data_IF_591309799658
#
_entry.id   IF_591309799658
#
_cell.length_a   1.000
_cell.length_b   1.000
_cell.length_c   1.000
_cell.angle_alpha   90.00
_cell.angle_beta   90.00
_cell.angle_gamma   90.00
#
_symmetry.space_group_name_H-M   'P 1'
#
loop_
_entity.id
_entity.type
_entity.pdbx_description
1 polymer ?
#
# COMPACT_ATOMS: atom_id res chain seq x y z
N UNK A 1 20.24 30.32 31.61
CA UNK A 1 21.19 29.02 30.88
C UNK A 1 20.66 28.36 29.86
N UNK A 2 20.84 28.88 28.33
CA UNK A 2 20.34 28.59 27.31
C UNK A 2 21.36 27.90 26.38
N UNK A 3 21.42 26.98 25.78
CA UNK A 3 22.38 26.41 24.23
C UNK A 3 21.69 25.86 23.51
N UNK A 4 21.64 26.93 22.64
CA UNK A 4 21.43 26.65 21.10
C UNK A 4 22.16 25.54 20.70
N UNK A 5 21.71 24.61 19.84
CA UNK A 5 21.92 23.97 18.56
C UNK A 5 21.68 23.95 17.50
N UNK A 6 22.02 25.26 16.29
CA UNK A 6 21.87 25.07 15.20
C UNK A 6 22.10 23.77 14.22
N UNK A 7 21.14 23.17 13.57
CA UNK A 7 21.59 22.32 12.45
C UNK A 7 20.98 22.37 11.23
N UNK A 8 21.76 22.82 10.06
CA UNK A 8 21.26 23.55 9.17
C UNK A 8 20.29 22.87 7.66
N UNK A 9 19.63 23.67 6.82
CA UNK A 9 18.82 22.96 6.24
C UNK A 9 19.30 23.25 4.78
N UNK A 10 20.07 22.18 4.01
CA UNK A 10 20.31 22.62 2.40
C UNK A 10 19.10 21.74 1.74
N UNK A 11 18.18 22.84 0.90
CA UNK A 11 17.49 22.88 -0.10
C UNK A 11 18.22 22.52 -1.44
N UNK A 12 17.53 21.71 -2.70
CA UNK A 12 17.90 22.31 -4.01
C UNK A 12 16.84 21.80 -4.83
N UNK A 13 15.94 22.43 -4.80
CA UNK A 13 14.69 22.17 -6.46
C UNK A 13 15.24 23.18 -7.36
N UNK A 14 14.92 22.42 -8.52
CA UNK A 14 14.80 23.03 -9.90
C UNK A 14 14.04 22.14 -10.66
N UNK A 15 12.85 22.75 -11.57
CA UNK A 15 11.83 22.79 -12.45
C UNK A 15 12.00 23.40 -13.54
N UNK A 16 12.07 22.76 -14.57
CA UNK A 16 11.75 22.73 -15.91
C UNK A 16 12.79 23.88 -17.14
N UNK A 17 12.73 23.34 -18.47
CA UNK A 17 13.19 23.78 -19.70
C UNK A 17 13.21 23.08 -21.29
N UNK A 18 13.03 22.91 -22.01
CA UNK A 18 13.38 21.68 -23.29
C UNK A 18 14.16 22.65 -24.28
N UNK A 19 14.79 21.33 -24.84
CA UNK A 19 14.97 21.80 -26.01
C UNK A 19 16.26 21.88 -26.49
N UNK A 20 17.20 20.97 -26.68
CA UNK A 20 17.87 20.83 -28.13
C UNK A 20 19.26 19.90 -28.38
N UNK A 21 18.84 18.74 -29.15
CA UNK A 21 20.45 17.94 -29.20
C UNK A 21 20.41 18.99 -30.27
N UNK A 22 22.13 18.79 -30.96
CA UNK A 22 23.01 17.01 -30.94
C UNK A 22 24.52 17.21 -30.57
N UNK A 23 25.06 16.14 -30.04
CA UNK A 23 26.21 14.94 -30.66
C UNK A 23 27.42 15.62 -29.86
N UNK A 24 27.86 15.37 -28.68
CA UNK A 24 29.40 14.91 -28.76
C UNK A 24 29.56 13.60 -27.82
N UNK A 25 30.40 12.63 -28.09
CA UNK A 25 30.76 11.41 -27.90
C UNK A 25 31.67 11.17 -26.52
N UNK A 26 31.33 10.71 -25.48
CA UNK A 26 31.74 10.41 -24.00
C UNK A 26 31.38 9.30 -24.13
N UNK A 27 32.19 8.15 -24.34
CA UNK A 27 32.14 6.75 -23.50
C UNK A 27 32.53 6.71 -22.26
N UNK A 28 31.69 6.97 -20.92
CA UNK A 28 32.11 6.51 -19.77
C UNK A 28 32.37 5.13 -19.07
N UNK A 29 32.84 4.15 -19.30
CA UNK A 29 32.81 3.01 -18.87
C UNK A 29 32.21 3.00 -17.38
N UNK A 30 31.62 2.50 -17.04
CA UNK A 30 30.86 2.08 -15.92
C UNK A 30 31.97 1.57 -14.64
N UNK A 31 33.05 2.09 -14.20
CA UNK A 31 34.02 1.30 -13.55
C UNK A 31 32.95 1.50 -12.26
N UNK A 32 33.12 0.12 -12.09
CA UNK A 32 32.44 -0.40 -10.69
C UNK A 32 33.24 -1.07 -9.53
N UNK A 33 34.02 -0.37 -9.11
CA UNK A 33 35.04 -0.36 -7.78
C UNK A 33 34.45 -0.76 -6.37
N UNK A 34 34.06 -1.88 -6.45
CA UNK A 34 33.64 -2.77 -5.08
C UNK A 34 35.34 -2.62 -4.01
N UNK A 35 35.78 -1.54 -2.99
CA UNK A 35 36.54 -1.83 -2.78
C UNK A 35 36.16 -2.39 -1.01
N UNK A 36 36.71 -3.38 -1.41
CA UNK A 36 36.57 -4.26 0.04
C UNK A 36 37.68 -4.04 0.85
N UNK A 37 38.85 -3.55 0.39
CA UNK A 37 39.93 -3.56 1.03
C UNK A 37 39.88 -2.69 2.32
N UNK A 38 39.36 -1.43 2.11
CA UNK A 38 38.79 -0.71 3.36
C UNK A 38 38.25 -1.23 4.69
N UNK A 39 37.90 -3.00 4.95
CA UNK A 39 37.47 -3.71 5.75
C UNK A 39 38.11 -4.11 6.23
N UNK A 40 39.27 -4.40 5.82
CA UNK A 40 40.47 -5.32 6.43
C UNK A 40 41.49 -4.35 7.41
N UNK A 41 40.77 -4.82 8.72
CA UNK A 41 41.36 -3.99 9.77
C UNK A 41 43.00 -4.02 9.77
N UNK A 42 44.00 -3.11 9.48
CA UNK A 42 45.55 -3.42 10.24
C UNK A 42 45.26 -4.08 11.42
N UNK A 43 45.85 -5.60 11.30
CA UNK A 43 45.97 -6.36 12.97
C UNK A 43 47.51 -5.72 13.54
N UNK A 44 46.78 -4.69 14.49
CA UNK A 44 47.72 -3.97 15.72
C UNK A 44 47.07 -4.89 17.12
N UNK A 45 47.80 -5.86 17.40
CA UNK A 45 47.51 -5.95 18.78
C UNK A 45 46.52 -6.03 19.73
N UNK A 46 46.08 -7.43 19.50
CA UNK A 46 45.58 -8.39 20.67
C UNK A 46 45.75 -9.82 20.41
N UNK A 47 47.22 -10.31 21.15
CA UNK A 47 47.74 -11.45 21.39
C UNK A 47 46.26 -12.61 21.38
N UNK A 48 45.94 -13.54 20.77
CA UNK A 48 44.81 -14.38 21.08
C UNK A 48 45.66 -15.74 20.06
N UNK A 49 47.23 -15.76 20.83
CA UNK A 49 47.45 -17.04 20.68
C UNK A 49 47.27 -17.20 22.32
N UNK A 50 46.00 -18.27 22.60
CA UNK A 50 45.94 -19.38 23.62
C UNK A 50 44.70 -20.04 23.48
N UNK A 51 44.71 -21.22 23.21
CA UNK A 51 44.03 -22.39 23.93
C UNK A 51 42.61 -22.56 22.99
N UNK A 52 42.55 -23.91 22.16
CA UNK A 52 41.87 -24.14 21.25
C UNK A 52 42.27 -25.27 22.68
N UNK A 53 41.44 -25.00 24.30
CA UNK A 53 40.90 -26.19 25.28
C UNK A 53 39.52 -26.71 25.11
N UNK A 54 39.14 -28.09 24.46
CA UNK A 54 38.18 -28.55 25.62
C UNK A 54 37.40 -28.62 26.30
N UNK A 55 36.46 -27.19 26.29
CA UNK A 55 35.65 -27.49 27.51
C UNK A 55 34.23 -27.78 27.40
N UNK A 56 34.24 -29.24 27.64
CA UNK A 56 32.77 -29.97 28.04
C UNK A 56 31.59 -29.10 29.21
N UNK A 57 31.24 -28.27 28.91
CA UNK A 57 30.74 -27.08 29.99
C UNK A 57 29.20 -26.46 29.16
N UNK A 58 28.21 -27.13 29.66
CA UNK A 58 26.54 -26.64 29.38
C UNK A 58 26.47 -25.03 29.70
N UNK A 59 26.31 -24.77 27.63
CA UNK A 59 24.95 -23.80 27.89
C UNK A 59 24.19 -24.14 27.20
N UNK A 60 22.98 -24.40 27.55
CA UNK A 60 21.60 -24.99 27.37
C UNK A 60 21.36 -23.72 26.31
N UNK A 61 21.99 -23.54 24.72
CA UNK A 61 21.58 -23.57 23.88
C UNK A 61 19.89 -24.25 23.66
N UNK A 62 18.86 -24.29 23.63
CA UNK A 62 17.57 -24.24 23.00
C UNK A 62 17.34 -23.97 21.87
N UNK A 63 18.38 -24.71 20.85
CA UNK A 63 18.46 -24.51 19.41
C UNK A 63 17.91 -25.59 19.01
N UNK A 64 16.20 -25.23 18.42
CA UNK A 64 15.66 -26.21 17.52
C UNK A 64 16.61 -26.13 16.01
N UNK A 65 17.44 -27.41 15.83
CA UNK A 65 18.07 -28.08 14.67
C UNK A 65 17.35 -27.82 13.80
N UNK A 66 17.28 -26.73 12.92
CA UNK A 66 17.26 -25.96 11.58
C UNK A 66 18.18 -26.43 10.85
N UNK A 67 17.78 -27.61 9.70
CA UNK A 67 18.39 -28.30 9.04
C UNK A 67 19.61 -27.40 8.12
N UNK A 68 20.88 -27.26 8.33
CA UNK A 68 21.80 -26.62 7.89
C UNK A 68 21.99 -27.79 6.54
N UNK A 69 21.78 -27.11 5.43
CA UNK A 69 21.87 -26.95 4.01
C UNK A 69 23.59 -26.87 3.66
N UNK A 70 24.30 -27.59 3.51
CA UNK A 70 25.87 -27.87 3.49
C UNK A 70 26.20 -27.44 2.27
N UNK A 71 27.19 -26.46 2.34
CA UNK A 71 27.78 -26.27 1.26
C UNK A 71 28.49 -27.68 0.21
N UNK A 72 27.87 -27.59 -1.13
CA UNK A 72 27.77 -28.54 -2.37
C UNK A 72 28.96 -28.14 -3.03
N UNK A 73 29.97 -28.59 -2.05
CA UNK A 73 31.46 -28.88 -2.41
C UNK A 73 31.74 -30.11 -2.93
N UNK A 74 32.64 -30.44 -3.77
CA UNK A 74 33.37 -32.04 -3.61
C UNK A 74 33.93 -31.90 -2.46
N UNK A 75 33.97 -33.02 -1.67
CA UNK A 75 34.16 -34.27 -0.71
C UNK A 75 35.55 -34.26 -0.29
N UNK A 76 36.50 -34.38 -1.92
CA UNK A 76 38.07 -33.81 -1.64
C UNK A 76 38.88 -32.56 -1.78
N UNK A 77 37.39 -31.77 -1.75
CA UNK A 77 38.11 -30.28 -1.17
C UNK A 77 38.00 -29.84 0.22
N UNK A 78 36.59 -30.44 0.51
CA UNK A 78 36.97 -30.58 1.87
C UNK A 78 37.92 -31.35 2.84
N UNK A 79 38.50 -32.73 2.35
CA UNK A 79 39.97 -33.36 2.65
C UNK A 79 40.83 -32.33 2.70
N UNK A 80 41.07 -31.81 1.92
CA UNK A 80 42.31 -30.90 1.45
C UNK A 80 42.65 -29.88 2.55
N UNK A 81 41.43 -29.10 3.01
CA UNK A 81 41.53 -28.22 3.80
C UNK A 81 42.55 -28.66 5.66
N UNK A 82 41.93 -30.02 5.90
CA UNK A 82 42.90 -30.65 7.07
C UNK A 82 44.35 -30.42 6.77
N UNK A 83 44.90 -30.62 5.41
CA UNK A 83 46.39 -30.62 5.18
C UNK A 83 47.22 -29.17 4.60
N UNK A 84 46.13 -27.99 4.72
CA UNK A 84 46.21 -26.87 3.66
C UNK A 84 46.36 -25.65 4.29
N UNK A 85 47.45 -25.01 5.03
CA UNK A 85 47.49 -23.66 5.48
C UNK A 85 46.67 -23.07 5.24
N UNK A 86 45.47 -22.28 6.36
CA UNK A 86 44.27 -21.57 6.49
C UNK A 86 44.55 -20.12 5.25
N UNK A 87 46.08 -19.55 5.89
CA UNK A 87 46.21 -18.09 5.83
C UNK A 87 46.57 -18.15 4.44
N UNK A 88 45.83 -17.03 3.51
CA UNK A 88 46.14 -16.82 2.43
C UNK A 88 46.86 -16.09 1.88
N UNK A 89 47.49 -16.16 0.72
CA UNK A 89 48.85 -14.72 -0.08
C UNK A 89 48.15 -14.13 -1.10
N UNK A 90 48.62 -13.21 -1.35
CA UNK A 90 47.76 -12.60 -2.73
C UNK A 90 47.86 -13.44 -3.86
N UNK A 91 49.54 -14.04 -3.89
CA UNK A 91 49.73 -15.08 -5.01
C UNK A 91 48.75 -16.26 -5.33
N UNK A 92 48.69 -17.29 -3.89
CA UNK A 92 47.66 -17.99 -3.68
C UNK A 92 46.00 -17.75 -4.64
N UNK A 93 45.50 -16.38 -4.01
CA UNK A 93 44.75 -15.76 -4.40
C UNK A 93 44.39 -15.73 -6.11
N UNK A 94 45.31 -15.16 -6.96
CA UNK A 94 45.83 -15.15 -8.38
C UNK A 94 45.64 -16.59 -9.04
N UNK A 95 46.52 -17.62 -8.09
CA UNK A 95 46.32 -18.41 -8.66
C UNK A 95 45.26 -19.34 -8.88
N UNK A 96 44.14 -19.11 -7.77
CA UNK A 96 42.74 -19.39 -7.51
C UNK A 96 41.80 -18.76 -8.45
N UNK A 97 41.85 -17.56 -8.84
CA UNK A 97 41.08 -17.07 -10.02
C UNK A 97 41.92 -17.09 -11.30
N UNK A 98 42.92 -17.71 -11.57
CA UNK A 98 43.74 -18.29 -12.61
C UNK A 98 42.73 -19.73 -13.49
N UNK A 99 42.40 -20.21 -12.45
CA UNK A 99 42.00 -21.33 -12.19
C UNK A 99 40.44 -21.54 -12.35
N UNK A 100 39.68 -20.26 -12.21
CA UNK A 100 38.47 -20.17 -12.30
C UNK A 100 37.68 -21.04 -11.12
N UNK A 101 38.38 -21.02 -9.78
CA UNK A 101 37.94 -21.67 -8.67
C UNK A 101 36.57 -21.28 -8.02
N UNK A 102 35.46 -21.50 -7.81
CA UNK A 102 34.04 -21.43 -7.29
C UNK A 102 34.19 -20.51 -5.98
N UNK A 103 33.50 -19.93 -5.72
CA UNK A 103 33.74 -18.50 -4.52
C UNK A 103 33.28 -19.77 -3.50
N UNK A 104 32.32 -20.66 -3.16
CA UNK A 104 32.09 -21.75 -2.47
C UNK A 104 33.69 -22.74 -2.30
N UNK A 105 34.14 -23.18 -3.13
CA UNK A 105 35.80 -23.66 -2.95
C UNK A 105 36.86 -23.18 -2.17
N UNK A 106 36.66 -21.92 -3.01
CA UNK A 106 37.62 -20.83 -2.32
C UNK A 106 37.31 -20.53 -0.61
N UNK A 107 35.94 -19.99 -0.17
CA UNK A 107 35.32 -20.17 1.00
C UNK A 107 35.42 -20.99 2.03
N UNK A 108 35.49 -22.71 1.25
CA UNK A 108 36.37 -24.19 2.55
C UNK A 108 37.37 -23.68 2.68
N UNK A 109 38.35 -23.68 1.61
CA UNK A 109 39.61 -23.48 1.81
C UNK A 109 40.00 -22.40 2.36
N UNK A 110 39.91 -21.30 2.80
CA UNK A 110 40.35 -20.50 3.73
C UNK A 110 39.77 -20.39 5.06
N UNK A 111 39.21 -21.72 5.12
CA UNK A 111 38.18 -22.30 6.13
C UNK A 111 37.00 -21.27 6.93
N UNK A 112 36.67 -20.52 6.38
CA UNK A 112 35.56 -19.65 6.35
C UNK A 112 34.32 -20.70 7.05
N UNK A 113 34.32 -21.42 6.66
CA UNK A 113 33.43 -22.36 7.04
C UNK A 113 33.27 -22.58 8.87
N UNK A 114 34.49 -22.62 9.56
CA UNK A 114 34.53 -23.00 11.05
C UNK A 114 34.28 -21.62 11.48
N UNK A 115 34.10 -20.46 11.19
CA UNK A 115 33.44 -19.06 11.87
C UNK A 115 32.19 -18.96 12.45
N UNK A 116 31.46 -19.66 11.47
CA UNK A 116 30.12 -19.60 12.15
C UNK A 116 29.71 -18.29 12.20
N UNK A 117 29.49 -17.92 13.33
CA UNK A 117 28.71 -16.50 13.69
C UNK A 117 29.86 -15.41 14.00
N UNK A 118 30.94 -15.94 13.76
CA UNK A 118 32.28 -14.70 13.51
C UNK A 118 32.76 -14.47 12.82
N UNK A 119 31.80 -15.18 11.88
CA UNK A 119 32.40 -14.73 10.13
C UNK A 119 32.95 -13.63 9.85
N UNK A 120 32.37 -12.30 10.64
CA UNK A 120 31.84 -10.82 9.98
C UNK A 120 33.52 -10.44 10.96
N UNK A 121 34.39 -11.18 12.03
CA UNK A 121 35.03 -10.64 12.51
C UNK A 121 37.27 -11.12 11.73
N UNK A 122 36.31 -12.23 10.86
CA UNK A 122 37.54 -13.25 10.46
C UNK A 122 38.32 -12.01 9.04
N UNK A 123 39.39 -11.74 9.91
CA UNK A 123 39.97 -10.94 8.70
C UNK A 123 40.32 -11.56 7.13
N UNK A 124 40.36 -12.68 7.15
CA UNK A 124 40.23 -13.20 5.69
C UNK A 124 38.90 -12.92 5.30
N UNK A 125 37.69 -12.72 5.57
CA UNK A 125 36.15 -12.48 5.06
C UNK A 125 36.22 -11.53 4.03
N UNK A 126 36.67 -10.15 4.35
CA UNK A 126 36.73 -9.19 3.11
C UNK A 126 37.34 -9.74 1.89
N UNK A 127 38.19 -10.58 2.37
CA UNK A 127 39.91 -11.46 1.36
C UNK A 127 38.71 -11.85 0.24
N UNK A 128 37.93 -12.77 0.97
CA UNK A 128 36.94 -13.28 0.05
C UNK A 128 36.19 -12.69 -0.32
N UNK A 129 35.19 -12.00 0.18
CA UNK A 129 34.49 -11.07 -0.97
C UNK A 129 35.25 -10.47 -2.08
N UNK A 130 36.11 -9.76 -2.52
CA UNK A 130 37.05 -9.23 -3.30
C UNK A 130 37.11 -10.05 -4.08
N UNK A 131 38.01 -11.40 -3.53
CA UNK A 131 37.82 -12.86 -4.34
C UNK A 131 36.67 -12.93 -5.33
N UNK A 132 35.48 -12.64 -4.93
CA UNK A 132 34.26 -13.10 -5.55
C UNK A 132 33.83 -12.14 -6.41
N UNK A 133 34.04 -10.99 -6.38
CA UNK A 133 34.11 -9.48 -7.47
C UNK A 133 35.00 -9.68 -8.70
N UNK A 134 36.03 -10.21 -8.11
CA UNK A 134 37.70 -10.41 -9.37
C UNK A 134 37.18 -11.30 -9.72
N UNK A 135 36.62 -12.50 -9.48
CA UNK A 135 36.13 -13.73 -10.17
C UNK A 135 35.04 -13.42 -11.12
N UNK A 136 34.15 -12.39 -10.60
CA UNK A 136 32.84 -12.27 -11.58
C UNK A 136 33.21 -11.14 -12.75
N UNK A 137 34.21 -10.18 -12.38
CA UNK A 137 34.58 -9.49 -13.19
C UNK A 137 35.56 -10.74 -14.55
N UNK A 138 36.10 -11.34 -14.09
CA UNK A 138 37.04 -11.92 -15.05
C UNK A 138 36.09 -13.07 -16.15
N UNK A 139 35.28 -13.50 -15.18
CA UNK A 139 33.65 -14.31 -16.27
C UNK A 139 33.08 -13.47 -16.49
N UNK A 140 32.85 -13.31 -18.25
CA UNK A 140 31.71 -12.84 -18.55
C UNK A 140 30.32 -13.09 -18.34
N UNK A 141 30.07 -14.42 -17.37
CA UNK A 141 28.84 -15.09 -16.99
C UNK A 141 28.61 -14.05 -15.64
N UNK A 142 26.91 -14.04 -15.13
CA UNK A 142 26.69 -14.33 -14.31
C UNK A 142 26.95 -14.79 -13.22
N UNK A 143 28.40 -14.81 -12.80
CA UNK A 143 29.08 -15.36 -11.71
C UNK A 143 28.00 -15.72 -10.21
N UNK A 144 28.44 -16.58 -9.53
CA UNK A 144 27.70 -16.70 -8.35
C UNK A 144 28.04 -15.58 -7.80
N UNK A 145 26.73 -14.69 -6.86
CA UNK A 145 27.38 -13.72 -5.74
C UNK A 145 27.53 -14.36 -4.63
N UNK A 146 28.60 -12.94 -3.82
CA UNK A 146 29.26 -13.88 -2.17
C UNK A 146 28.19 -13.68 -1.56
N UNK A 147 26.71 -13.55 -1.73
CA UNK A 147 25.54 -13.15 -1.25
C UNK A 147 25.00 -15.47 -1.46
N UNK A 148 24.75 -15.38 -2.77
CA UNK A 148 24.37 -16.81 -3.31
C UNK A 148 25.09 -17.67 -2.24
N UNK A 149 26.88 -18.02 -2.53
CA UNK A 149 27.08 -18.44 -2.04
C UNK A 149 27.12 -18.89 -0.54
N UNK A 150 27.23 -17.82 0.66
CA UNK A 150 26.72 -17.46 1.65
C UNK A 150 25.31 -17.94 1.92
N UNK A 151 24.54 -18.05 1.00
CA UNK A 151 22.96 -18.16 1.46
C UNK A 151 22.95 -19.75 1.06
N UNK A 152 23.81 -20.45 0.16
CA UNK A 152 24.23 -21.85 0.41
C UNK A 152 24.51 -22.62 1.46
N UNK A 153 25.18 -22.04 2.34
CA UNK A 153 26.45 -21.86 3.39
C UNK A 153 25.15 -22.07 5.12
N UNK A 154 24.11 -21.01 4.97
CA UNK A 154 24.00 -20.84 6.14
C UNK A 154 22.65 -20.52 6.05
N UNK A 155 22.05 -20.69 4.95
CA UNK A 155 20.42 -20.30 4.52
C UNK A 155 20.19 -19.11 4.94
N UNK A 156 18.96 -18.58 4.32
CA UNK A 156 18.22 -17.29 3.77
C UNK A 156 18.13 -16.42 5.36
N UNK A 157 17.59 -17.72 6.21
CA UNK A 157 17.33 -17.02 7.92
C UNK A 157 18.31 -16.72 8.81
N UNK A 158 19.29 -17.63 8.37
CA UNK A 158 20.56 -17.86 9.53
C UNK A 158 21.84 -16.52 8.96
N UNK A 159 21.86 -16.71 8.08
CA UNK A 159 22.75 -15.59 7.17
C UNK A 159 22.12 -14.21 7.52
N UNK A 160 20.42 -13.58 6.99
CA UNK A 160 19.99 -12.44 7.11
C UNK A 160 19.92 -12.18 9.14
N UNK A 161 20.12 -12.99 9.86
CA UNK A 161 20.24 -12.57 11.37
C UNK A 161 21.75 -12.55 11.53
N UNK A 162 23.11 -13.12 10.80
CA UNK A 162 24.37 -12.67 10.91
C UNK A 162 24.38 -11.12 10.43
N UNK A 163 23.51 -11.22 9.59
CA UNK A 163 24.22 -9.37 9.04
C UNK A 163 23.88 -8.36 9.89
N UNK A 164 22.26 -8.98 10.45
CA UNK A 164 21.60 -7.86 11.41
C UNK A 164 22.25 -7.53 12.54
N UNK A 165 22.62 -8.74 12.92
CA UNK A 165 23.55 -8.61 14.17
C UNK A 165 25.03 -7.95 14.15
N UNK A 166 25.57 -7.88 13.15
CA UNK A 166 26.67 -7.51 12.84
C UNK A 166 26.89 -5.51 12.47
N UNK A 167 25.49 -5.81 11.59
CA UNK A 167 25.49 -4.50 11.13
C UNK A 167 25.17 -3.34 12.76
N UNK A 168 24.80 -4.15 14.12
CA UNK A 168 24.72 -3.87 15.26
C UNK A 168 26.36 -2.91 16.18
N UNK A 169 27.38 -3.68 15.15
CA UNK A 169 28.49 -3.62 16.19
C UNK A 169 29.30 -2.61 15.05
N UNK A 170 29.88 -1.59 15.85
CA UNK A 170 30.43 -0.25 15.32
C UNK A 170 31.83 -1.07 14.33
N UNK A 171 32.55 -1.97 15.01
CA UNK A 171 33.83 -2.10 13.80
C UNK A 171 33.43 -3.28 12.30
N UNK A 172 32.14 -3.66 12.50
CA UNK A 172 31.39 -4.44 11.30
C UNK A 172 30.35 -3.91 10.90
N UNK A 173 29.64 -3.23 11.27
CA UNK A 173 28.70 -2.03 10.62
C UNK A 173 28.47 -1.66 9.27
N UNK A 174 29.77 -1.37 8.86
CA UNK A 174 29.64 -0.60 7.06
C UNK A 174 29.79 -1.97 6.60
N UNK A 175 30.50 -2.83 6.81
CA UNK A 175 30.80 -4.62 5.75
C UNK A 175 29.48 -5.00 6.22
N UNK A 176 28.33 -4.88 6.93
CA UNK A 176 27.32 -6.00 7.26
C UNK A 176 26.05 -4.57 6.46
N UNK A 177 26.41 -3.40 6.56
CA UNK A 177 25.56 -2.84 5.39
C UNK A 177 26.02 -2.89 4.16
N UNK A 178 26.76 -3.24 3.65
CA UNK A 178 26.99 -3.54 2.46
C UNK A 178 26.25 -4.88 1.83
N UNK A 179 26.83 -6.01 2.42
CA UNK A 179 26.28 -7.06 2.58
C UNK A 179 24.97 -6.86 2.54
N UNK A 180 24.00 -6.57 3.54
CA UNK A 180 22.40 -6.63 3.42
C UNK A 180 22.25 -5.63 2.42
N UNK A 181 22.62 -4.57 1.76
CA UNK A 181 22.40 -4.10 0.19
C UNK A 181 22.56 -4.81 -0.69
N UNK A 182 24.01 -6.01 -0.82
CA UNK A 182 24.14 -6.83 -1.85
C UNK A 182 23.13 -7.92 -1.31
N UNK A 183 22.55 -8.06 -0.15
CA UNK A 183 21.53 -9.18 0.08
C UNK A 183 20.52 -8.99 -0.79
N UNK A 184 20.04 -7.89 -0.49
CA UNK A 184 18.20 -7.34 -1.32
C UNK A 184 18.88 -7.34 -2.86
N UNK A 185 19.61 -6.73 -3.50
CA UNK A 185 20.19 -6.65 -5.08
C UNK A 185 20.02 -8.56 -5.11
N UNK A 186 20.80 -9.30 -4.54
CA UNK A 186 20.41 -10.82 -4.78
C UNK A 186 19.09 -11.28 -5.04
N UNK A 187 18.13 -10.80 -3.65
CA UNK A 187 16.97 -11.29 -3.71
C UNK A 187 15.92 -10.59 -4.64
N UNK A 188 16.41 -9.46 -5.22
CA UNK A 188 15.66 -8.61 -6.26
C UNK A 188 15.82 -8.98 -7.41
N UNK A 189 17.39 -9.57 -8.02
CA UNK A 189 17.79 -10.42 -8.86
C UNK A 189 17.09 -11.88 -9.05
N UNK A 190 16.89 -13.18 -8.29
CA UNK A 190 16.42 -14.54 -8.50
C UNK A 190 15.13 -14.43 -8.15
N UNK A 191 13.84 -12.72 -7.79
CA UNK A 191 12.68 -12.61 -7.75
C UNK A 191 12.41 -13.38 -6.56
N UNK A 192 13.07 -13.26 -5.13
CA UNK A 192 12.85 -14.55 -4.04
C UNK A 192 11.51 -13.56 -3.81
N UNK A 193 10.50 -14.67 -2.96
CA UNK A 193 9.11 -14.32 -2.70
C UNK A 193 9.03 -13.13 -1.99
N UNK A 194 8.24 -11.98 -1.56
CA UNK A 194 8.19 -11.31 -1.09
C UNK A 194 7.74 -11.57 0.23
N UNK A 195 6.68 -12.37 0.29
CA UNK A 195 6.20 -13.10 1.88
C UNK A 195 7.67 -13.76 2.51
N UNK A 196 8.70 -14.08 1.79
CA UNK A 196 9.80 -15.19 2.76
C UNK A 196 10.63 -13.90 3.01
N UNK A 197 10.48 -12.40 2.12
CA UNK A 197 11.39 -11.50 2.82
C UNK A 197 10.74 -10.83 3.42
N UNK A 198 9.18 -10.62 4.35
CA UNK A 198 8.18 -10.12 4.55
C UNK A 198 8.68 -10.91 6.14
N UNK A 199 8.69 -12.04 5.98
CA UNK A 199 9.02 -13.25 7.79
C UNK A 199 10.26 -12.67 7.94
N UNK A 200 11.22 -12.35 6.90
CA UNK A 200 12.64 -12.55 7.22
C UNK A 200 13.15 -10.88 7.86
N UNK A 201 12.15 -9.95 7.55
CA UNK A 201 12.09 -8.60 8.03
C UNK A 201 11.39 -8.82 9.70
N UNK A 202 10.33 -10.25 9.73
CA UNK A 202 9.98 -9.99 10.79
C UNK A 202 8.46 -9.25 11.18
N UNK A 203 7.80 -8.79 9.88
CA UNK A 203 7.01 -8.09 9.56
C UNK A 203 5.76 -8.89 10.35
N UNK A 204 5.05 -9.84 9.93
CA UNK A 204 4.43 -10.79 10.19
C UNK A 204 4.30 -10.62 12.01
N UNK A 205 5.23 -9.97 12.77
CA UNK A 205 5.07 -10.12 14.02
C UNK A 205 4.41 -8.62 14.67
N UNK A 206 4.23 -7.68 13.75
CA UNK A 206 4.33 -6.47 13.67
C UNK A 206 2.43 -6.16 13.19
N UNK A 207 2.10 -6.26 14.40
CA UNK A 207 0.53 -6.13 14.53
C UNK A 207 0.13 -4.69 13.65
N UNK A 208 0.18 -3.44 15.29
CA UNK A 208 -0.30 -2.53 15.11
C UNK A 208 0.90 -1.30 14.61
N UNK A 209 0.51 -0.57 14.13
CA UNK A 209 1.42 0.55 13.56
C UNK A 209 2.90 0.33 12.22
N UNK A 210 2.52 -0.81 11.46
CA UNK A 210 3.39 -1.65 10.31
C UNK A 210 3.92 -0.67 9.46
N UNK A 211 2.51 0.30 9.41
CA UNK A 211 2.84 1.19 8.15
C UNK A 211 4.09 2.35 8.22
N UNK A 212 4.00 2.25 9.68
CA UNK A 212 5.17 3.32 10.73
C UNK A 212 6.13 2.89 10.95
N UNK A 213 6.32 1.16 10.46
CA UNK A 213 7.75 0.62 10.94
C UNK A 213 8.99 0.88 9.30
N UNK A 214 9.66 1.26 9.75
CA UNK A 214 11.22 1.31 9.00
C UNK A 214 11.17 0.07 7.70
N UNK A 215 11.53 -1.18 8.48
CA UNK A 215 11.33 -2.38 8.01
C UNK A 215 10.37 -2.27 7.09
N UNK A 216 8.84 -2.44 6.98
CA UNK A 216 8.10 -2.15 5.97
C UNK A 216 8.10 -1.48 5.33
N UNK A 217 8.77 0.04 5.26
CA UNK A 217 9.22 0.47 3.88
C UNK A 217 9.97 0.34 3.25
N UNK A 218 11.00 -0.68 4.12
CA UNK A 218 12.17 -1.38 3.19
C UNK A 218 12.04 -2.25 2.63
N UNK A 219 10.93 -2.79 2.90
CA UNK A 219 9.89 -4.45 2.35
C UNK A 219 9.12 -4.01 0.99
N UNK A 220 8.61 -2.81 1.07
CA UNK A 220 7.57 -2.02 -0.06
C UNK A 220 8.57 -2.36 -1.05
N UNK A 221 10.03 -0.94 -0.57
CA UNK A 221 10.66 -0.73 -2.14
C UNK A 221 11.36 -2.18 -2.40
N UNK A 222 11.58 -3.09 -1.50
CA UNK A 222 12.10 -4.16 -2.30
C UNK A 222 10.99 -4.84 -3.41
N UNK A 223 9.62 -5.05 -2.82
CA UNK A 223 8.58 -5.36 -3.80
C UNK A 223 8.77 -4.63 -5.08
N UNK A 224 8.85 -3.31 -4.62
CA UNK A 224 9.26 -2.35 -5.99
C UNK A 224 10.22 -2.50 -6.83
N UNK A 225 11.56 -3.18 -6.40
CA UNK A 225 12.92 -3.47 -7.05
C UNK A 225 12.22 -4.74 -7.62
N UNK A 226 11.70 -5.59 -7.39
CA UNK A 226 11.51 -6.68 -8.17
C UNK A 226 10.58 -6.45 -9.49
N UNK A 227 9.36 -5.66 -8.88
CA UNK A 227 8.69 -5.33 -9.71
C UNK A 227 8.87 -4.60 -11.41
N UNK A 228 9.85 -3.53 -11.34
CA UNK A 228 10.94 -2.67 -12.27
C UNK A 228 11.70 -3.80 -12.61
N UNK A 229 12.54 -4.72 -12.29
CA UNK A 229 13.68 -5.26 -12.76
C UNK A 229 13.03 -6.61 -13.46
N UNK A 230 11.83 -6.50 -13.33
CA UNK A 230 11.15 -8.09 -14.14
C UNK A 230 9.88 -7.33 -14.62
N UNK A 231 9.37 -6.26 -15.32
CA UNK A 231 8.14 -5.71 -15.91
C UNK A 231 7.08 -6.21 -16.42
N UNK A 232 7.40 -7.27 -17.03
CA UNK A 232 6.86 -8.64 -17.73
C UNK A 232 5.66 -9.45 -16.99
N UNK A 233 6.38 -9.57 -15.52
CA UNK A 233 5.77 -10.52 -14.27
C UNK A 233 5.55 -9.33 -13.20
N UNK A 234 5.46 -8.38 -13.17
CA UNK A 234 5.09 -7.28 -11.98
C UNK A 234 4.65 -8.65 -10.59
N UNK A 235 5.12 -7.97 -9.54
CA UNK A 235 4.98 -8.39 -8.11
C UNK A 235 3.61 -7.42 -7.22
N UNK A 236 2.83 -8.56 -6.43
CA UNK A 236 2.05 -6.99 -6.14
C UNK A 236 2.31 -7.55 -4.53
N UNK A 237 2.43 -6.62 -3.64
CA UNK A 237 2.45 -6.91 -2.23
C UNK A 237 1.28 -7.34 -1.59
N UNK A 238 0.17 -7.25 -2.06
CA UNK A 238 -1.04 -7.64 -0.97
C UNK A 238 -1.54 -8.83 -1.14
N UNK A 239 -0.87 -10.03 -1.80
CA UNK A 239 -0.88 -11.34 -1.39
C UNK A 239 -0.26 -11.73 -0.19
N UNK A 240 0.82 -11.17 -0.30
CA UNK A 240 1.85 -11.33 1.00
C UNK A 240 1.01 -10.82 2.61
N UNK A 241 0.53 -9.28 1.91
CA UNK A 241 0.18 -8.54 2.95
C UNK A 241 -1.64 -9.43 3.77
N UNK A 242 -2.16 -10.30 2.62
CA UNK A 242 -3.39 -10.77 2.81
C UNK A 242 -3.27 -12.00 3.98
N UNK A 243 -1.86 -12.91 4.03
CA UNK A 243 -1.82 -13.83 5.07
C UNK A 243 -1.55 -13.15 6.64
N UNK A 244 -1.43 -11.91 6.27
CA UNK A 244 -1.54 -11.39 7.82
C UNK A 244 -2.86 -10.74 8.29
N UNK A 245 -3.41 -9.63 7.06
CA UNK A 245 -4.40 -8.77 7.48
C UNK A 245 -5.72 -8.89 6.12
N UNK A 246 -6.88 -8.57 6.32
CA UNK A 246 -7.74 -8.60 5.67
C UNK A 246 -8.07 -7.42 5.04
N UNK A 247 -8.34 -7.37 3.67
CA UNK A 247 -8.25 -6.13 3.32
C UNK A 247 -8.99 -5.35 3.79
N UNK A 248 -10.38 -4.99 4.53
CA UNK A 248 -10.73 -4.04 5.70
C UNK A 248 -9.62 -3.31 6.43
N UNK A 249 -9.32 -4.76 7.28
CA UNK A 249 -8.29 -3.80 8.12
C UNK A 249 -6.75 -3.49 7.68
N UNK A 250 -6.65 -3.49 6.42
CA UNK A 250 -5.48 -2.69 5.70
C UNK A 250 -5.83 -1.59 5.03
N UNK A 251 -7.30 -1.09 4.96
CA UNK A 251 -8.00 0.13 4.43
C UNK A 251 -8.17 1.09 5.68
N UNK A 252 -8.47 0.29 6.69
CA UNK A 252 -8.56 1.09 8.32
C UNK A 252 -7.02 1.57 8.57
N UNK A 253 -5.95 0.54 8.64
CA UNK A 253 -4.64 0.68 8.69
C UNK A 253 -4.29 2.11 7.56
N UNK A 254 -4.44 2.33 6.46
CA UNK A 254 -3.82 2.98 5.58
C UNK A 254 -4.96 4.43 5.57
N UNK A 255 -6.41 4.15 6.13
CA UNK A 255 -6.96 5.51 6.17
C UNK A 255 -6.40 6.30 7.71
N UNK A 256 -6.05 5.72 8.79
CA UNK A 256 -5.15 6.48 9.74
C UNK A 256 -4.03 6.49 9.32
N UNK A 257 -3.07 6.08 8.63
CA UNK A 257 -1.83 6.24 8.50
C UNK A 257 -2.13 7.58 7.50
N UNK A 258 -2.56 7.70 6.71
CA UNK A 258 -3.01 9.13 5.71
C UNK A 258 -3.14 10.40 6.77
N UNK A 259 -3.35 10.48 7.67
CA UNK A 259 -3.35 11.59 8.64
C UNK A 259 -2.33 12.36 9.05
N UNK A 260 -1.11 11.51 8.98
CA UNK A 260 0.63 11.91 9.37
C UNK A 260 1.28 12.03 7.66
N UNK A 261 1.71 12.91 8.06
CA UNK A 261 2.59 13.47 6.16
C UNK A 261 3.91 12.25 5.96
N UNK A 262 4.46 11.79 7.53
CA UNK A 262 5.81 10.70 6.84
C UNK A 262 4.65 9.82 6.61
N UNK A 263 3.90 8.64 7.12
CA UNK A 263 3.20 7.80 6.34
C UNK A 263 1.81 7.78 5.40
N UNK A 264 1.58 8.98 5.23
CA UNK A 264 1.00 9.30 3.84
C UNK A 264 1.03 8.44 2.23
N UNK A 265 2.62 8.43 2.30
CA UNK A 265 3.17 8.06 1.00
C UNK A 265 2.34 6.56 1.13
N UNK A 266 3.34 6.08 1.87
CA UNK A 266 3.11 4.23 2.12
C UNK A 266 1.49 3.59 2.11
N UNK A 267 0.93 4.56 2.93
CA UNK A 267 -0.62 4.10 3.24
C UNK A 267 -1.48 4.78 1.88
N UNK A 268 -1.12 5.49 0.58
CA UNK A 268 -1.64 5.85 -0.27
C UNK A 268 -1.19 4.80 -1.30
N UNK A 269 -0.03 4.07 -1.69
CA UNK A 269 0.64 2.60 -1.90
C UNK A 269 0.16 1.70 -1.83
N UNK A 270 -0.46 0.97 -0.53
CA UNK A 270 -0.53 0.00 0.02
C UNK A 270 -2.43 -0.15 -0.50
N UNK A 271 -3.00 1.29 -0.07
CA UNK A 271 -4.72 1.42 -1.00
C UNK A 271 -4.46 0.57 -2.14
N UNK A 272 -3.86 1.59 -3.25
CA UNK A 272 -3.73 1.94 -4.54
C UNK A 272 -3.46 0.20 -5.27
N UNK A 273 -2.27 -0.07 -4.51
CA UNK A 273 -1.69 -1.54 -5.09
C UNK A 273 -3.20 -2.32 -4.35
N UNK A 274 -3.99 -2.93 -3.34
CA UNK A 274 -4.94 -3.08 -2.91
C UNK A 274 -6.10 -2.95 -4.41
N UNK A 275 -6.57 -1.53 -4.36
CA UNK A 275 -7.53 -1.33 -5.64
C UNK A 275 -7.53 -1.96 -7.27
N UNK A 276 -5.90 -1.82 -7.24
CA UNK A 276 -5.55 -2.30 -8.18
C UNK A 276 -5.81 -4.06 -8.42
N UNK A 277 -5.72 -4.65 -7.52
CA UNK A 277 -5.67 -6.01 -7.09
C UNK A 277 -7.67 -6.31 -7.18
N UNK A 278 -8.64 -5.63 -6.13
CA UNK A 278 -9.42 -5.46 -6.51
C UNK A 278 -10.29 -5.19 -8.25
N UNK A 279 -9.44 -4.50 -8.77
CA UNK A 279 -9.92 -4.47 -10.34
C UNK A 279 -9.96 -5.64 -11.11
N UNK A 280 -8.42 -5.65 -11.18
CA UNK A 280 -8.23 -7.04 -12.06
C UNK A 280 -9.21 -8.45 -11.56
N UNK A 281 -9.32 -8.73 -9.99
CA UNK A 281 -10.04 -9.33 -9.55
C UNK A 281 -11.90 -9.43 -9.92
N UNK A 282 -11.86 -8.21 -10.86
CA UNK A 282 -13.26 -7.61 -11.22
C UNK A 282 -14.08 -7.78 -9.78
N UNK A 283 -13.61 -7.62 -8.78
CA UNK A 283 -14.65 -7.06 -8.00
C UNK A 283 -15.49 -5.92 -8.02
N UNK A 284 -16.95 -6.12 -7.69
CA UNK A 284 -17.57 -5.01 -8.62
C UNK A 284 -17.87 -4.08 -7.24
N UNK A 285 -18.20 -2.43 -7.64
CA UNK A 285 -18.30 -1.43 -6.86
C UNK A 285 -19.57 -1.77 -5.57
N UNK A 286 -20.38 -2.59 -5.95
CA UNK A 286 -21.13 -3.17 -4.95
C UNK A 286 -20.66 -4.04 -4.03
N UNK A 287 -19.75 -4.97 -4.39
CA UNK A 287 -18.83 -5.44 -3.54
C UNK A 287 -17.98 -5.00 -2.63
N UNK A 288 -17.04 -4.03 -3.64
CA UNK A 288 -16.16 -3.25 -2.58
C UNK A 288 -16.79 -1.59 -1.43
N UNK A 289 -18.24 -1.59 -1.85
CA UNK A 289 -18.90 -0.82 -1.02
C UNK A 289 -18.89 -1.75 0.58
N UNK A 290 -19.20 -3.36 0.42
CA UNK A 290 -19.29 -4.12 1.54
C UNK A 290 -17.78 -3.97 2.34
N UNK A 291 -17.34 -4.40 1.35
CA UNK A 291 -15.59 -4.71 2.03
C UNK A 291 -15.16 -3.39 2.52
N UNK A 292 -15.46 -2.34 2.37
CA UNK A 292 -15.00 -1.59 2.77
C UNK A 292 -16.19 -0.56 4.25
N UNK A 293 -16.72 -1.67 4.35
CA UNK A 293 -17.64 -1.66 5.72
C UNK A 293 -18.65 -0.59 5.28
N UNK A 294 -18.49 0.13 4.37
CA UNK A 294 -19.83 1.67 4.00
C UNK A 294 -21.05 0.88 4.90
N UNK A 295 -21.83 -0.25 4.75
CA UNK A 295 -23.39 -0.43 4.13
C UNK A 295 -23.26 -0.79 6.19
N UNK A 296 -22.27 -0.41 6.55
CA UNK A 296 -22.59 -1.16 8.53
C UNK A 296 -22.30 0.20 9.38
N UNK A 297 -21.92 1.43 8.75
CA UNK A 297 -21.91 2.32 9.97
C UNK A 297 -23.02 3.19 10.15
N UNK A 298 -22.66 3.04 11.85
CA UNK A 298 -23.61 3.73 12.93
C UNK A 298 -23.67 5.40 11.91
N UNK A 299 -22.62 6.12 11.88
CA UNK A 299 -22.21 7.54 11.30
C UNK A 299 -22.36 7.71 10.24
N UNK A 300 -23.14 8.41 9.21
CA UNK A 300 -23.10 8.27 7.45
C UNK A 300 -22.28 8.08 7.12
N UNK A 301 -22.32 7.16 5.80
CA UNK A 301 -21.82 6.68 4.64
C UNK A 301 -20.85 7.36 4.52
N UNK A 302 -20.89 9.38 4.12
CA UNK A 302 -20.36 10.48 3.85
C UNK A 302 -19.37 10.68 5.18
N UNK A 303 -19.45 10.02 5.61
CA UNK A 303 -18.15 10.63 7.01
C UNK A 303 -17.41 10.00 7.40
N UNK A 304 -17.41 8.50 6.79
CA UNK A 304 -15.96 7.40 6.48
C UNK A 304 -15.22 7.81 5.76
N UNK A 305 -13.80 7.68 6.61
CA UNK A 305 -12.97 8.15 5.74
C UNK A 305 -12.49 7.07 4.75
N UNK A 306 -13.35 6.33 4.60
CA UNK A 306 -12.85 5.22 3.40
C UNK A 306 -14.45 5.48 2.04
N UNK A 307 -14.85 6.42 2.33
CA UNK A 307 -15.90 7.18 1.58
C UNK A 307 -14.98 7.55 0.11
N UNK A 308 -13.61 8.47 0.17
CA UNK A 308 -12.94 8.65 -1.12
C UNK A 308 -12.31 7.62 -1.85
N UNK A 309 -11.62 6.12 -0.86
CA UNK A 309 -11.76 4.80 -1.81
C UNK A 309 -12.56 4.58 -2.33
N UNK A 310 -14.15 4.46 -1.81
CA UNK A 310 -14.89 4.20 -2.96
C UNK A 310 -14.84 5.29 -3.84
N UNK A 311 -15.11 6.19 -4.04
CA UNK A 311 -15.25 6.78 -5.01
C UNK A 311 -14.02 6.84 -6.05
N UNK A 312 -12.97 7.28 -5.74
CA UNK A 312 -11.06 6.01 -6.31
C UNK A 312 -11.47 5.01 -6.98
N UNK A 313 -12.11 4.23 -6.39
CA UNK A 313 -12.22 2.76 -7.01
C UNK A 313 -13.53 2.75 -8.05
N UNK A 314 -14.31 3.79 -7.87
CA UNK A 314 -15.55 3.58 -8.97
C UNK A 314 -15.18 4.18 -10.26
N UNK A 315 -14.05 5.13 -10.53
CA UNK A 315 -13.73 6.03 -11.44
C UNK A 315 -12.58 4.92 -12.36
N UNK A 316 -11.78 4.38 -11.13
CA UNK A 316 -10.86 3.44 -11.90
C UNK A 316 -11.80 1.89 -12.46
N UNK A 317 -12.57 1.64 -11.61
CA UNK A 317 -13.75 0.31 -12.14
C UNK A 317 -14.32 0.99 -13.60
N UNK A 318 -14.86 1.76 -13.59
CA UNK A 318 -15.92 2.51 -14.88
C UNK A 318 -15.18 2.90 -16.03
N UNK A 319 -13.66 3.11 -15.77
CA UNK A 319 -12.40 3.95 -16.84
C UNK A 319 -12.56 2.23 -17.12
N UNK A 320 -11.93 1.43 -16.73
CA UNK A 320 -11.59 -0.03 -16.97
C UNK A 320 -13.06 -0.96 -17.60
N UNK A 321 -14.31 -1.03 -17.01
CA UNK A 321 -15.43 -1.68 -18.03
C UNK A 321 -16.47 -0.77 -18.13
N UNK A 322 -16.22 0.12 -19.58
CA UNK A 322 -17.59 0.77 -20.00
C UNK A 322 -18.46 0.56 -19.58
N UNK A 323 -18.76 -1.17 -20.43
CA UNK A 323 -20.26 -1.49 -20.17
C UNK A 323 -20.70 -2.12 -18.91
N UNK A 324 -20.13 -1.50 -18.17
CA UNK A 324 -20.47 -1.74 -16.29
C UNK A 324 -20.40 -0.61 -15.81
N UNK A 325 -20.34 0.73 -16.41
CA UNK A 325 -20.38 1.60 -15.34
C UNK A 325 -20.70 1.82 -14.06
N UNK A 326 -20.92 2.53 -13.42
CA UNK A 326 -22.20 3.00 -12.29
C UNK A 326 -21.52 4.16 -11.50
N UNK A 327 -22.78 5.20 -11.12
CA UNK A 327 -22.30 5.77 -9.81
C UNK A 327 -22.46 5.35 -8.56
N UNK A 328 -21.50 6.54 -7.76
CA UNK A 328 -21.79 6.27 -6.42
C UNK A 328 -23.43 5.86 -5.91
N UNK A 329 -23.87 6.77 -6.14
CA UNK A 329 -25.60 7.14 -5.41
C UNK A 329 -25.98 5.81 -5.98
N UNK A 330 -25.78 4.89 -7.07
CA UNK A 330 -26.25 3.88 -7.70
C UNK A 330 -25.95 2.80 -6.95
N UNK A 331 -24.72 2.53 -6.75
CA UNK A 331 -23.86 1.57 -6.33
C UNK A 331 -24.55 1.64 -4.46
N UNK A 332 -24.80 2.62 -4.05
CA UNK A 332 -24.77 2.68 -2.36
C UNK A 332 -26.35 2.59 -2.49
N UNK A 333 -27.57 3.46 -3.59
CA UNK A 333 -28.97 2.64 -3.47
C UNK A 333 -29.17 1.62 -3.89
N UNK A 334 -28.42 0.90 -4.43
CA UNK A 334 -28.60 -0.92 -4.99
C UNK A 334 -28.60 -1.75 -3.22
N UNK A 335 -27.67 -1.38 -2.82
CA UNK A 335 -27.33 -2.11 -1.19
C UNK A 335 -27.98 -1.32 -0.11
N UNK A 336 -28.61 -0.18 -0.18
CA UNK A 336 -28.76 0.71 1.34
C UNK A 336 -29.93 0.75 1.09
N UNK A 337 -31.09 0.77 0.10
CA UNK A 337 -32.38 1.38 -0.45
C UNK A 337 -32.27 3.19 -0.70
N UNK A 338 -33.08 3.14 -1.57
CA UNK A 338 -33.45 4.76 -1.77
C UNK A 338 -33.69 5.16 -0.75
N UNK A 339 -34.78 5.08 -0.12
CA UNK A 339 -35.27 6.01 1.13
C UNK A 339 -34.35 5.71 2.55
N UNK A 340 -33.54 4.63 2.32
CA UNK A 340 -32.24 5.12 3.40
C UNK A 340 -31.17 6.15 2.80
N UNK A 341 -31.17 5.95 1.96
CA UNK A 341 -29.76 6.65 0.83
C UNK A 341 -30.43 8.44 1.13
N UNK A 342 -31.68 8.71 0.80
CA UNK A 342 -32.52 9.60 1.14
C UNK A 342 -32.25 10.39 2.38
N UNK A 343 -32.40 9.58 3.86
CA UNK A 343 -32.43 10.21 4.96
C UNK A 343 -30.97 10.15 4.95
N UNK A 344 -29.98 9.46 4.80
CA UNK A 344 -28.60 9.77 5.39
C UNK A 344 -28.01 11.16 4.64
N UNK A 345 -28.44 11.41 3.09
CA UNK A 345 -28.00 12.68 2.55
C UNK A 345 -28.94 13.74 3.17
N UNK A 346 -30.26 13.77 3.60
CA UNK A 346 -30.62 14.86 4.22
C UNK A 346 -30.34 15.00 5.61
N UNK A 347 -29.76 14.27 6.36
CA UNK A 347 -29.15 14.01 7.70
C UNK A 347 -27.89 14.74 7.54
N UNK A 348 -26.66 14.68 6.58
CA UNK A 348 -25.60 14.82 5.91
C UNK A 348 -25.56 16.41 5.59
N UNK A 349 -26.87 16.84 5.07
CA UNK A 349 -26.87 18.03 4.68
C UNK A 349 -27.00 19.52 6.14
N UNK A 350 -26.78 18.61 7.02
CA UNK A 350 -26.87 19.48 8.31
C UNK A 350 -25.33 19.77 9.19
N UNK A 351 -24.47 19.24 8.74
CA UNK A 351 -23.59 19.14 9.17
C UNK A 351 -22.68 19.82 7.90
N UNK A 352 -21.41 20.94 8.09
CA UNK A 352 -21.08 21.44 7.38
C UNK A 352 -20.05 21.01 6.49
N UNK A 353 -19.30 19.94 7.28
CA UNK A 353 -18.40 19.13 6.42
C UNK A 353 -18.44 18.26 5.46
N UNK A 354 -19.89 17.77 5.81
CA UNK A 354 -20.84 16.81 4.45
C UNK A 354 -21.94 17.66 3.44
N UNK A 355 -22.08 18.75 4.26
CA UNK A 355 -23.61 19.19 3.27
C UNK A 355 -23.42 19.40 1.86
N UNK A 356 -22.15 20.04 1.19
CA UNK A 356 -21.88 20.31 -0.20
C UNK A 356 -21.80 18.39 -0.95
N UNK A 357 -20.80 17.59 -0.59
CA UNK A 357 -20.78 16.32 -0.73
C UNK A 357 -22.28 15.39 -1.16
N UNK A 358 -23.07 15.76 -0.08
CA UNK A 358 -24.28 15.37 0.53
C UNK A 358 -25.31 16.17 -0.51
N UNK A 359 -25.36 17.45 -0.83
CA UNK A 359 -25.93 18.02 -1.85
C UNK A 359 -25.79 17.37 -3.39
N UNK A 360 -24.55 17.27 -3.78
CA UNK A 360 -24.40 16.93 -5.10
C UNK A 360 -24.92 15.35 -5.02
N UNK A 361 -24.88 14.32 -4.39
CA UNK A 361 -25.33 13.46 -4.11
C UNK A 361 -26.78 13.01 -4.15
N UNK A 362 -27.67 14.06 -3.08
CA UNK A 362 -28.54 14.13 -3.95
C UNK A 362 -29.21 14.93 -4.86
N UNK A 363 -28.45 15.63 -5.94
CA UNK A 363 -29.01 16.09 -6.76
C UNK A 363 -28.40 14.56 -7.93
N UNK A 364 -27.79 13.24 -7.47
CA UNK A 364 -27.55 12.54 -8.32
C UNK A 364 -28.52 11.33 -8.29
N UNK A 365 -29.11 11.46 -7.15
CA UNK A 365 -30.03 10.65 -6.67
C UNK A 365 -31.53 11.01 -7.58
N UNK A 366 -31.92 12.10 -7.48
CA UNK A 366 -33.10 12.65 -7.97
C UNK A 366 -33.21 12.57 -9.59
N UNK A 367 -31.79 12.74 -10.66
CA UNK A 367 -31.54 12.22 -11.74
C UNK A 367 -31.70 11.29 -12.03
N UNK A 368 -31.06 9.57 -11.21
CA UNK A 368 -31.08 8.32 -11.42
C UNK A 368 -32.62 8.38 -11.22
N UNK A 369 -33.49 8.98 -10.53
CA UNK A 369 -34.91 8.93 -10.10
C UNK A 369 -35.41 8.87 -11.40
N UNK A 370 -35.44 10.47 -11.94
CA UNK A 370 -35.66 10.47 -13.13
C UNK A 370 -35.50 9.54 -14.54
N UNK A 371 -34.04 9.34 -14.59
CA UNK A 371 -33.72 8.44 -15.74
C UNK A 371 -34.27 7.18 -15.71
N UNK A 372 -34.45 6.73 -14.32
CA UNK A 372 -35.38 5.57 -14.56
C UNK A 372 -36.96 5.12 -14.67
N UNK A 373 -37.45 6.54 -15.07
CA UNK A 373 -38.96 6.84 -15.28
C UNK A 373 -39.61 7.10 -14.26
N UNK A 374 -39.57 7.12 -13.20
CA UNK A 374 -39.78 7.11 -11.36
C UNK A 374 -41.23 8.74 -11.54
N UNK A 375 -42.38 8.34 -11.67
CA UNK A 375 -43.22 9.27 -11.08
C UNK A 375 -42.75 9.81 -9.90
N UNK A 376 -43.45 11.42 -9.70
CA UNK A 376 -43.80 11.70 -8.22
C UNK A 376 -44.38 11.06 -7.18
N UNK A 377 -45.40 10.27 -7.59
CA UNK A 377 -46.08 9.06 -6.91
C UNK A 377 -45.22 7.91 -6.79
N UNK A 378 -44.38 7.85 -7.68
CA UNK A 378 -43.65 6.64 -7.05
C UNK A 378 -42.33 6.84 -5.91
N UNK A 379 -42.02 7.88 -6.50
CA UNK A 379 -41.13 8.82 -5.48
C UNK A 379 -41.81 9.02 -4.15
N UNK A 380 -42.85 9.23 -4.04
CA UNK A 380 -43.76 9.46 -2.55
C UNK A 380 -44.07 8.19 -1.97
N UNK A 381 -44.14 7.42 -2.56
CA UNK A 381 -44.62 5.68 -2.27
C UNK A 381 -43.63 5.01 -1.27
N UNK A 382 -42.23 5.26 -2.34
CA UNK A 382 -40.50 4.81 -2.35
C UNK A 382 -40.00 5.66 -0.49
N UNK A 383 -40.25 6.63 -0.74
CA UNK A 383 -39.92 7.34 0.27
C UNK A 383 -40.77 6.93 1.51
N UNK A 384 -41.55 6.70 1.58
CA UNK A 384 -42.90 6.16 2.55
C UNK A 384 -43.41 7.52 3.39
N UNK A 385 -43.81 8.20 2.35
CA UNK A 385 -44.16 9.64 3.20
C UNK A 385 -45.77 9.46 3.03
N UNK A 386 -45.97 8.12 3.83
CA UNK A 386 -47.26 8.00 4.58
C UNK A 386 -48.17 9.12 5.58
N UNK A 387 -49.01 9.22 5.20
CA UNK A 387 -49.92 10.15 6.42
C UNK A 387 -49.37 9.70 7.95
N UNK A 388 -48.70 10.42 8.62
CA UNK A 388 -48.72 10.49 9.96
C UNK A 388 -50.19 11.12 10.72
N UNK A 389 -51.43 10.48 10.30
CA UNK A 389 -52.49 11.13 10.72
C UNK A 389 -52.92 12.80 10.41
N UNK A 390 -52.39 13.59 10.51
CA UNK A 390 -52.76 15.13 9.75
C UNK A 390 -51.30 15.80 8.88
N UNK A 391 -50.28 15.43 8.95
CA UNK A 391 -49.05 16.34 8.17
C UNK A 391 -47.93 15.40 7.88
N UNK A 392 -46.72 16.42 7.54
CA UNK A 392 -45.66 15.56 7.09
C UNK A 392 -44.50 16.07 8.46
N UNK A 393 -44.75 16.41 9.49
CA UNK A 393 -43.95 17.26 10.68
C UNK A 393 -42.59 16.00 10.66
N UNK A 394 -42.87 14.98 10.67
CA UNK A 394 -42.49 14.09 11.37
C UNK A 394 -41.24 13.40 10.31
N UNK A 395 -41.34 13.52 9.11
CA UNK A 395 -40.77 13.18 7.97
C UNK A 395 -39.68 13.77 7.00
N UNK A 396 -38.64 13.85 7.47
CA UNK A 396 -37.38 14.69 6.88
C UNK A 396 -37.11 14.93 5.53
N UNK A 397 -38.30 13.59 5.03
CA UNK A 397 -38.26 13.53 3.41
C UNK A 397 -39.06 13.78 2.67
N UNK A 398 -39.88 15.04 2.99
CA UNK A 398 -40.95 15.95 2.47
C UNK A 398 -40.01 16.54 1.57
N UNK A 399 -39.36 17.21 2.12
CA UNK A 399 -37.89 18.35 1.00
C UNK A 399 -37.48 17.41 -0.49
N UNK A 400 -36.76 16.11 -0.17
CA UNK A 400 -36.93 15.83 -1.31
C UNK A 400 -37.18 15.40 -2.06
N UNK A 401 -38.66 14.90 -1.93
CA UNK A 401 -39.66 14.86 -2.45
C UNK A 401 -40.58 15.78 -3.26
N UNK A 402 -40.89 17.06 -2.98
CA UNK A 402 -40.84 17.66 -3.50
C UNK A 402 -39.51 18.93 -3.97
N UNK A 403 -38.58 18.25 -4.21
CA UNK A 403 -37.35 18.80 -4.22
C UNK A 403 -37.24 17.81 -5.96
N UNK A 404 -37.81 16.60 -5.91
CA UNK A 404 -37.65 15.76 -6.85
C UNK A 404 -38.90 16.06 -7.99
N UNK A 405 -39.93 17.13 -7.23
CA UNK A 405 -40.73 17.47 -8.38
C UNK A 405 -40.37 18.65 -8.65
N UNK A 406 -39.79 19.50 -8.60
CA UNK A 406 -38.78 20.64 -8.88
C UNK A 406 -38.07 20.44 -10.20
N UNK A 407 -37.05 18.70 -10.37
CA UNK A 407 -36.35 18.56 -11.28
C UNK A 407 -37.82 18.01 -12.46
N UNK A 408 -38.90 17.05 -12.04
CA UNK A 408 -39.74 17.12 -12.92
C UNK A 408 -40.10 18.32 -13.56
N UNK A 409 -40.37 18.96 -13.60
CA UNK A 409 -41.28 20.08 -13.80
C UNK A 409 -40.09 21.16 -14.35
N UNK A 410 -38.86 21.38 -13.71
CA UNK A 410 -37.80 22.18 -14.82
C UNK A 410 -37.32 21.03 -16.24
N UNK A 411 -37.45 19.77 -15.84
CA UNK A 411 -37.33 19.15 -17.55
C UNK A 411 -38.42 19.32 -18.06
N UNK A 412 -39.78 19.53 -17.68
CA UNK A 412 -40.92 19.28 -18.82
C UNK A 412 -41.95 20.70 -17.67
N UNK A 413 -42.04 21.65 -17.91
CA UNK A 413 -42.44 22.69 -17.76
C UNK A 413 -44.36 22.60 -17.77
N UNK A 414 -44.67 21.66 -19.07
CA UNK A 414 -46.12 21.16 -19.09
C UNK A 414 -46.82 20.55 -17.98
N UNK A 415 -45.71 19.65 -17.28
CA UNK A 415 -46.43 19.05 -16.44
C UNK A 415 -46.49 19.53 -15.22
N UNK A 416 -46.83 20.58 -14.96
CA UNK A 416 -46.36 21.78 -13.74
C UNK A 416 -47.94 21.39 -13.22
N UNK A 417 -48.85 22.17 -14.13
CA UNK A 417 -50.02 21.99 -14.37
C UNK A 417 -50.79 20.51 -13.53
N UNK A 418 -50.30 19.23 -14.41
CA UNK A 418 -50.77 18.10 -14.21
C UNK A 418 -50.07 17.86 -12.20
N UNK A 419 -48.99 18.18 -12.34
CA UNK A 419 -48.55 17.24 -11.44
C UNK A 419 -49.76 18.07 -9.76
N UNK A 420 -49.65 19.95 -9.97
CA UNK A 420 -50.15 20.31 -9.05
C UNK A 420 -52.08 19.68 -8.89
N UNK A 421 -52.58 19.38 -9.98
CA UNK A 421 -54.04 19.07 -10.07
C UNK A 421 -54.26 17.41 -9.20
N UNK A 422 -53.37 16.97 -9.54
CA UNK A 422 -52.48 15.39 -8.59
C UNK A 422 -52.28 15.38 -7.35
N UNK A 423 -51.74 16.48 -7.24
CA UNK A 423 -51.71 16.61 -5.27
C UNK A 423 -52.75 17.42 -4.90
N UNK A 424 -54.21 18.26 -5.40
CA UNK A 424 -55.27 18.63 -4.94
C UNK A 424 -56.04 16.97 -4.64
N UNK A 425 -55.68 16.48 -5.53
CA UNK A 425 -56.99 15.55 -4.94
C UNK A 425 -56.23 14.44 -4.68
N UNK A 426 -55.47 14.53 -3.66
CA UNK A 426 -54.49 13.68 -2.64
C UNK A 426 -54.35 14.37 -1.28
N UNK A 427 -54.52 15.39 -1.59
CA UNK A 427 -53.73 16.36 -0.29
C UNK A 427 -54.63 17.63 0.36
N UNK A 428 -55.63 17.53 1.16
CA UNK A 428 -56.35 18.49 1.71
C UNK A 428 -55.50 19.37 2.84
N UNK A 429 -55.72 20.41 3.57
CA UNK A 429 -55.74 21.27 4.41
C UNK A 429 -54.19 21.39 4.83
N UNK A 430 -53.80 20.78 5.77
CA UNK A 430 -51.85 21.22 5.98
C UNK A 430 -51.08 20.53 5.60
N UNK A 431 -51.06 19.32 5.23
CA UNK A 431 -50.28 18.58 4.53
C UNK A 431 -50.22 19.64 3.24
N UNK A 432 -51.41 19.73 2.78
CA UNK A 432 -50.87 20.62 1.29
C UNK A 432 -50.41 21.65 1.31
N UNK A 433 -50.36 22.45 2.66
CA UNK A 433 -49.83 23.87 3.27
C UNK A 433 -48.15 23.77 2.83
N UNK A 434 -47.99 22.72 3.96
CA UNK A 434 -47.03 22.29 4.14
C UNK A 434 -45.94 21.71 2.65
N UNK A 435 -46.57 21.26 1.59
CA UNK A 435 -46.27 20.69 -0.03
C UNK A 435 -45.66 22.13 -0.75
N UNK A 436 -46.88 23.06 -0.52
CA UNK A 436 -46.73 24.34 -1.22
C UNK A 436 -45.58 25.27 -0.67
N UNK A 437 -45.43 25.22 1.03
CA UNK A 437 -44.14 25.60 1.39
C UNK A 437 -43.03 25.18 0.85
N UNK A 438 -42.87 24.39 0.90
CA UNK A 438 -41.44 23.34 0.34
C UNK A 438 -41.29 23.76 -0.60
N UNK A 439 -42.48 23.46 -1.75
CA UNK A 439 -42.40 23.81 -3.09
C UNK A 439 -41.74 25.70 -3.57
N UNK A 440 -42.11 26.75 -2.85
CA UNK A 440 -42.26 28.30 -2.94
C UNK A 440 -40.47 28.29 -2.93
N UNK A 441 -39.74 26.96 -2.39
CA UNK A 441 -38.26 27.29 -1.87
C UNK A 441 -37.50 27.07 -3.15
N UNK A 442 -38.53 26.74 -4.69
CA UNK A 442 -37.64 26.61 -6.05
C UNK A 442 -38.56 27.25 -7.05
N UNK A 443 -37.55 28.26 -7.87
CA UNK A 443 -37.83 29.30 -8.44
C UNK A 443 -39.06 28.67 -9.27
N UNK A 444 -38.56 27.57 -10.14
CA UNK A 444 -39.32 26.97 -10.91
C UNK A 444 -40.77 26.76 -11.18
N UNK A 445 -41.03 26.63 -9.20
CA UNK A 445 -42.62 26.25 -8.47
C UNK A 445 -43.41 27.41 -7.93
N UNK A 446 -42.61 28.70 -7.52
CA UNK A 446 -42.91 29.26 -6.54
C UNK A 446 -44.00 30.14 -7.09
N UNK A 447 -44.01 30.54 -8.18
CA UNK A 447 -44.97 31.40 -7.98
C UNK A 447 -46.55 30.32 -8.52
N UNK A 448 -46.50 29.17 -9.41
CA UNK A 448 -47.56 27.98 -8.81
C UNK A 448 -48.25 27.74 -7.58
N UNK A 449 -47.21 27.50 -6.88
CA UNK A 449 -47.19 27.10 -5.52
C UNK A 449 -47.55 28.24 -4.95
N UNK A 450 -47.33 29.61 -4.33
CA UNK A 450 -47.94 30.85 -4.26
C UNK A 450 -49.44 31.17 -4.57
N UNK A 451 -49.58 31.27 -5.94
CA UNK A 451 -51.42 31.23 -5.94
C UNK A 451 -51.93 30.44 -5.61
N UNK A 452 -51.67 29.07 -5.63
CA UNK A 452 -52.35 27.79 -5.06
C UNK A 452 -52.36 28.02 -3.94
N UNK A 453 -51.49 28.52 -3.01
CA UNK A 453 -51.83 28.74 -1.41
C UNK A 453 -52.61 29.66 -1.01
N UNK A 454 -52.40 30.53 -2.10
CA UNK A 454 -53.58 32.18 -1.80
C UNK A 454 -55.08 31.64 -2.11
N UNK A 455 -55.48 30.61 -2.90
CA UNK A 455 -56.56 30.56 -3.21
C UNK A 455 -56.90 29.43 -2.36
N UNK A 456 -56.60 28.95 -1.51
CA UNK A 456 -56.54 27.41 -0.78
C UNK A 456 -57.15 28.32 1.06
N UNK A 457 -56.29 29.49 1.09
CA UNK A 457 -56.35 30.32 2.36
C UNK A 457 -57.75 30.99 2.45
N UNK A 458 -58.28 31.16 0.82
CA UNK A 458 -59.16 32.36 0.96
C UNK A 458 -60.75 31.45 0.50
N UNK A 459 -60.35 30.41 0.53
CA UNK A 459 -61.66 28.93 0.17
C UNK A 459 -61.90 28.51 1.74
N UNK A 460 -60.99 28.47 2.74
CA UNK A 460 -61.14 28.32 4.03
C UNK A 460 -62.19 28.98 4.77
#
# INVERSE_FOLDING_TARGET
MYFHYLVTVGFLVAVKGTNADPSVTDSTEVVSSSNWDRFRTAGETGVFARGFLRTTGSIAANTDEDERAGLSVPVAEKLKTWFTSSKVTPKRLQSWLNKGKSAETVFTRMQLTKAGSWLFYDSQFPTWLQYVDDLNAKTSQKGTSAISALTAQYGDDALYKMIVQAKIISRTKDLATKLQADQAQHWVAIRKDPDEVFHLFKLDKVKRNILSNPEFTAWVKYVDDVSTKHPEEPVSMIPALRKYFNDDTLLELTATAKRTEETKSIANKVEDDLLQVWLGSRKTPDEALVELGLCRTTNGILESPLFNTLTKYLDAYNERYPDKTTSVIETITRKVGDRKVAKILTAAKSTDATKNIATKLESAQLEMWQSTGKSADDIFELLKLRKTRHDFSHNPLLRTWVSYMNVVVTENPNKMSTLFSTLETRFSDRPMLQILEAAKKFPSMESAATKMQTEKIQSI
#
